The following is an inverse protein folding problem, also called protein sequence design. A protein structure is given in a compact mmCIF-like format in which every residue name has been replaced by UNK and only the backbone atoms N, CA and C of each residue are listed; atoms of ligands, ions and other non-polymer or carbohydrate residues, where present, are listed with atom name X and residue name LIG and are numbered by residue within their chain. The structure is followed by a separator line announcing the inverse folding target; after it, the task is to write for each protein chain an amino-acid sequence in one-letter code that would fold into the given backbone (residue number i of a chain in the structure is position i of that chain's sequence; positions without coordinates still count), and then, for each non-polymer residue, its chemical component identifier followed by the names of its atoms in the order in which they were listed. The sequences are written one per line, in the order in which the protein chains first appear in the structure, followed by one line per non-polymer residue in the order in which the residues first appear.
data_IF_573173850392
#
_entry.id   IF_573173850392
#
_cell.length_a   1.000
_cell.length_b   1.000
_cell.length_c   1.000
_cell.angle_alpha   90.00
_cell.angle_beta   90.00
_cell.angle_gamma   90.00
#
_symmetry.space_group_name_H-M   'P 1'
#
loop_
_entity.id
_entity.type
_entity.pdbx_description
1 polymer ?
#
# COMPACT_ATOMS: atom_id res chain seq x y z
N UNK A 1 32.91 49.69 -4.97
CA UNK A 1 31.50 48.82 -5.46
C UNK A 1 31.78 47.14 -6.14
N UNK A 2 31.65 46.83 -4.83
CA UNK A 2 31.99 44.62 -5.11
C UNK A 2 30.10 44.34 -5.49
N UNK A 3 30.48 44.01 -6.57
CA UNK A 3 28.86 43.47 -6.80
C UNK A 3 29.31 42.10 -6.70
N UNK A 4 28.38 41.83 -5.44
CA UNK A 4 27.89 40.35 -4.93
C UNK A 4 27.19 40.01 -6.16
N UNK A 5 27.82 39.18 -7.18
CA UNK A 5 27.24 37.93 -8.20
C UNK A 5 26.21 36.74 -6.93
N UNK A 6 24.84 37.15 -6.78
CA UNK A 6 24.25 36.36 -6.42
C UNK A 6 24.56 34.76 -7.37
N UNK A 7 24.82 34.10 -6.69
CA UNK A 7 24.80 32.93 -7.55
C UNK A 7 23.81 32.23 -7.52
N UNK A 8 22.16 32.81 -8.71
CA UNK A 8 21.29 31.90 -8.98
C UNK A 8 21.51 30.75 -9.12
N UNK A 9 21.46 30.15 -8.18
CA UNK A 9 21.43 28.51 -7.82
C UNK A 9 20.37 28.20 -9.30
N UNK A 10 20.52 26.83 -9.34
CA UNK A 10 19.28 26.19 -10.39
C UNK A 10 17.83 26.16 -10.04
N UNK A 11 18.00 26.30 -8.31
CA UNK A 11 16.91 26.23 -7.83
C UNK A 11 15.54 27.23 -7.90
N UNK A 12 15.95 28.38 -8.20
CA UNK A 12 15.60 29.63 -8.85
C UNK A 12 14.98 30.07 -10.00
N UNK A 13 15.48 29.15 -11.25
CA UNK A 13 15.26 29.10 -12.45
C UNK A 13 13.38 29.01 -12.30
N UNK A 14 12.85 30.05 -13.53
CA UNK A 14 11.36 29.61 -14.25
C UNK A 14 11.56 28.27 -14.44
N UNK A 15 10.18 26.94 -14.69
CA UNK A 15 9.90 25.87 -14.99
C UNK A 15 10.38 25.79 -16.97
N UNK A 16 10.64 27.12 -17.61
CA UNK A 16 10.49 26.48 -18.77
C UNK A 16 11.90 26.68 -19.31
N UNK A 17 12.50 27.71 -18.66
CA UNK A 17 14.05 27.77 -18.66
C UNK A 17 14.50 26.86 -18.36
N UNK A 18 14.36 26.00 -17.37
CA UNK A 18 14.66 24.36 -16.49
C UNK A 18 14.49 23.69 -17.60
N UNK A 19 13.13 23.63 -18.53
CA UNK A 19 12.72 22.58 -19.78
C UNK A 19 14.00 22.56 -20.43
N UNK A 20 14.01 23.69 -21.46
CA UNK A 20 14.86 24.22 -21.70
C UNK A 20 16.50 23.95 -22.10
N UNK A 21 16.58 24.13 -20.57
CA UNK A 21 18.49 23.82 -20.59
C UNK A 21 18.57 22.60 -20.51
N UNK A 22 17.25 21.79 -20.35
CA UNK A 22 17.56 20.22 -20.24
C UNK A 22 17.39 19.48 -21.45
N UNK A 23 16.14 20.25 -22.75
CA UNK A 23 15.84 19.71 -23.71
C UNK A 23 17.60 20.14 -24.74
N UNK A 24 18.18 21.01 -24.48
CA UNK A 24 19.73 21.44 -24.93
C UNK A 24 20.93 20.58 -24.37
N UNK A 25 21.59 20.35 -22.99
CA UNK A 25 22.05 19.48 -22.43
C UNK A 25 21.58 17.57 -23.23
N UNK A 26 20.54 17.71 -23.61
CA UNK A 26 20.46 15.81 -24.18
C UNK A 26 20.68 14.76 -22.53
N UNK A 27 21.31 15.65 -22.07
CA UNK A 27 21.64 14.75 -20.77
C UNK A 27 20.49 14.50 -19.80
N UNK A 28 20.12 13.13 -19.55
CA UNK A 28 19.05 12.64 -18.38
C UNK A 28 19.29 12.69 -17.15
N UNK A 29 20.38 12.57 -16.91
CA UNK A 29 21.39 12.58 -15.63
C UNK A 29 20.59 13.90 -14.36
N UNK A 30 20.47 15.00 -15.45
CA UNK A 30 20.33 16.20 -15.30
C UNK A 30 18.72 16.47 -14.68
N UNK A 31 18.45 15.63 -15.05
CA UNK A 31 16.78 15.69 -14.72
C UNK A 31 16.99 15.05 -12.59
N UNK A 32 17.50 14.53 -12.78
CA UNK A 32 17.47 13.74 -11.00
C UNK A 32 18.54 14.00 -10.16
N UNK A 33 19.54 15.03 -10.47
CA UNK A 33 20.61 15.73 -9.69
C UNK A 33 19.26 16.84 -8.46
N UNK A 34 18.40 17.46 -9.35
CA UNK A 34 17.66 18.73 -8.66
C UNK A 34 16.47 18.12 -8.41
N UNK A 35 16.29 18.76 -6.72
CA UNK A 35 15.13 18.33 -6.45
C UNK A 35 13.71 19.08 -6.78
N UNK A 36 13.78 20.21 -7.72
CA UNK A 36 12.79 21.04 -8.52
C UNK A 36 12.36 19.50 -9.53
N UNK A 37 13.02 18.75 -10.01
CA UNK A 37 12.57 18.10 -11.28
C UNK A 37 11.87 16.85 -10.60
N UNK A 38 12.39 16.38 -9.13
CA UNK A 38 11.33 15.48 -8.31
C UNK A 38 10.09 15.71 -8.52
N UNK A 39 9.42 17.13 -8.97
CA UNK A 39 8.09 17.60 -8.83
C UNK A 39 7.46 16.61 -10.44
N UNK A 40 8.03 16.75 -11.54
CA UNK A 40 7.84 16.60 -12.58
C UNK A 40 6.78 14.94 -13.02
N UNK A 41 5.70 15.18 -12.39
CA UNK A 41 4.45 14.00 -12.89
C UNK A 41 4.35 13.90 -14.56
N UNK A 42 4.80 14.79 -14.82
CA UNK A 42 4.39 15.31 -16.10
C UNK A 42 4.82 14.48 -17.25
N UNK A 43 6.36 13.67 -16.88
CA UNK A 43 6.99 12.77 -17.88
C UNK A 43 6.84 11.61 -17.98
N UNK A 44 7.54 11.03 -19.62
CA UNK A 44 6.38 9.49 -19.77
C UNK A 44 7.59 8.48 -18.98
N UNK A 45 6.20 7.23 -18.51
CA UNK A 45 6.85 6.02 -17.91
C UNK A 45 7.92 5.37 -18.37
N UNK A 46 8.43 5.61 -19.42
CA UNK A 46 9.57 5.33 -20.12
C UNK A 46 11.14 6.72 -19.00
N UNK A 47 10.96 7.33 -19.46
CA UNK A 47 12.01 8.95 -18.33
C UNK A 47 11.75 7.84 -16.79
N UNK A 48 10.76 7.54 -16.54
CA UNK A 48 10.75 7.59 -15.13
C UNK A 48 11.03 5.98 -14.77
N UNK A 49 11.25 4.81 -15.76
CA UNK A 49 11.75 3.84 -15.38
C UNK A 49 13.17 4.22 -15.64
N UNK A 50 13.71 4.52 -16.77
CA UNK A 50 14.74 4.79 -16.92
C UNK A 50 16.05 5.34 -15.64
N UNK A 51 15.48 6.41 -15.28
CA UNK A 51 15.90 7.06 -13.82
C UNK A 51 15.99 5.62 -12.70
N UNK A 52 15.05 5.40 -12.57
CA UNK A 52 14.58 3.77 -11.34
C UNK A 52 16.21 2.82 -12.11
N UNK A 53 16.58 2.44 -13.11
CA UNK A 53 16.83 1.60 -13.85
C UNK A 53 18.80 2.38 -13.72
N UNK A 54 18.73 3.44 -13.37
CA UNK A 54 20.26 3.87 -13.61
C UNK A 54 20.47 4.25 -12.32
N UNK A 55 19.59 4.33 -11.35
CA UNK A 55 20.02 4.21 -10.06
C UNK A 55 19.48 3.50 -9.15
N UNK A 56 19.74 2.22 -10.03
CA UNK A 56 19.54 0.93 -9.61
C UNK A 56 20.78 0.72 -9.11
N UNK A 57 20.89 -0.51 -7.67
CA UNK A 57 22.09 -1.25 -7.78
C UNK A 57 21.84 -2.59 -8.41
N UNK A 58 22.87 -3.17 -9.30
CA UNK A 58 22.79 -3.68 -10.67
C UNK A 58 23.36 -4.99 -10.25
N UNK A 59 24.08 -5.18 -8.61
CA UNK A 59 24.26 -6.13 -7.78
C UNK A 59 23.61 -7.24 -7.70
N UNK A 60 23.70 -8.77 -7.87
CA UNK A 60 23.13 -9.38 -8.38
C UNK A 60 22.57 -9.64 -6.20
N UNK A 61 23.58 -9.73 -5.53
CA UNK A 61 23.19 -9.93 -4.33
C UNK A 61 22.32 -8.77 -3.58
N UNK A 62 21.61 -7.33 -4.19
CA UNK A 62 21.28 -6.50 -3.69
C UNK A 62 20.24 -6.22 -4.42
N UNK A 63 19.71 -6.72 -5.73
CA UNK A 63 18.76 -6.58 -5.81
C UNK A 63 17.27 -6.76 -5.41
N UNK A 64 16.93 -7.05 -4.85
CA UNK A 64 15.70 -7.26 -3.85
C UNK A 64 15.87 -6.21 -2.93
N UNK A 65 16.99 -5.42 -2.32
CA UNK A 65 17.02 -4.05 -1.81
C UNK A 65 16.64 -2.85 -2.30
N UNK A 66 17.01 -3.01 -4.35
CA UNK A 66 16.81 -2.39 -5.09
C UNK A 66 15.04 -1.87 -5.16
N UNK A 67 14.51 -3.12 -5.63
CA UNK A 67 13.30 -3.46 -5.88
C UNK A 67 12.40 -3.27 -4.75
N UNK A 68 13.02 -3.21 -3.53
CA UNK A 68 11.86 -2.73 -2.32
C UNK A 68 12.67 -1.19 -1.80
N UNK A 69 13.48 -0.49 -2.60
CA UNK A 69 13.43 0.44 -2.99
C UNK A 69 12.89 1.47 -4.02
N UNK A 70 12.81 0.76 -5.38
CA UNK A 70 11.89 1.18 -6.22
C UNK A 70 10.46 1.18 -5.78
N UNK A 71 9.99 0.38 -5.25
CA UNK A 71 8.58 0.06 -4.34
C UNK A 71 8.34 0.97 -3.79
N UNK A 72 8.83 1.89 -3.22
CA UNK A 72 8.76 2.99 -2.45
C UNK A 72 8.45 4.56 -3.16
N UNK A 73 8.88 4.05 -4.40
CA UNK A 73 8.84 5.57 -5.53
C UNK A 73 7.04 6.22 -5.27
N UNK A 74 6.71 7.22 -5.42
CA UNK A 74 4.92 7.41 -5.36
C UNK A 74 4.50 7.63 -7.06
N UNK A 75 5.65 7.60 -7.90
CA UNK A 75 5.25 7.59 -8.81
C UNK A 75 5.01 6.36 -10.00
N UNK A 76 5.04 5.46 -9.21
CA UNK A 76 5.08 4.41 -9.74
C UNK A 76 3.81 3.92 -10.73
N UNK A 77 3.77 3.27 -11.73
CA UNK A 77 2.21 2.75 -12.29
C UNK A 77 2.41 1.69 -13.11
N UNK A 78 1.75 0.88 -13.77
CA UNK A 78 1.79 -0.67 -14.56
C UNK A 78 2.72 -0.46 -15.19
N UNK A 79 2.69 0.55 -16.46
CA UNK A 79 3.78 1.21 -17.44
C UNK A 79 5.28 1.15 -16.79
N UNK A 80 5.55 2.19 -15.95
CA UNK A 80 6.93 1.65 -15.26
C UNK A 80 7.26 0.74 -14.64
N UNK A 81 6.56 -0.12 -14.00
CA UNK A 81 6.92 -1.71 -13.65
C UNK A 81 7.27 -2.21 -14.92
N UNK A 82 6.43 -2.27 -15.55
CA UNK A 82 6.40 -3.53 -16.68
C UNK A 82 7.97 -2.99 -17.48
N UNK A 83 7.99 -1.75 -17.81
CA UNK A 83 9.48 -1.02 -18.31
C UNK A 83 10.74 -1.44 -17.84
N UNK A 84 10.63 -1.34 -16.19
CA UNK A 84 11.72 -1.95 -15.94
C UNK A 84 11.99 -3.64 -15.60
N UNK A 85 10.67 -4.37 -15.69
CA UNK A 85 11.04 -5.73 -15.79
C UNK A 85 11.32 -5.92 -16.98
N UNK A 86 10.99 -5.23 -18.48
CA UNK A 86 11.37 -5.70 -19.65
C UNK A 86 13.30 -5.67 -19.18
N UNK A 87 13.57 -4.56 -19.15
CA UNK A 87 15.10 -4.12 -18.99
C UNK A 87 15.78 -4.82 -18.07
N UNK A 88 15.36 -5.25 -16.86
CA UNK A 88 15.86 -6.43 -16.13
C UNK A 88 15.66 -7.63 -16.53
N UNK A 89 14.75 -8.11 -17.57
CA UNK A 89 14.73 -9.16 -18.19
C UNK A 89 15.89 -9.48 -18.92
N UNK A 90 16.44 -8.41 -19.45
CA UNK A 90 17.24 -8.53 -20.00
C UNK A 90 18.77 -8.74 -19.41
N UNK A 91 18.81 -8.96 -18.34
CA UNK A 91 19.50 -9.55 -17.70
C UNK A 91 19.79 -10.67 -16.50
N UNK A 92 18.39 -11.14 -16.16
CA UNK A 92 17.79 -12.07 -15.16
C UNK A 92 16.44 -12.55 -15.27
N UNK A 93 16.31 -13.98 -15.18
CA UNK A 93 15.40 -15.16 -15.05
C UNK A 93 14.26 -14.53 -14.40
N UNK A 94 12.76 -14.83 -15.30
CA UNK A 94 11.93 -14.33 -14.74
C UNK A 94 11.00 -14.48 -13.29
N UNK A 95 12.31 -15.93 -12.94
CA UNK A 95 11.79 -16.62 -11.76
C UNK A 95 12.38 -15.84 -10.40
N UNK A 96 13.88 -15.16 -10.75
CA UNK A 96 14.48 -14.54 -9.76
C UNK A 96 13.62 -13.34 -9.17
N UNK A 97 13.34 -12.69 -10.83
CA UNK A 97 11.99 -11.87 -10.64
C UNK A 97 10.86 -11.97 -9.34
N UNK A 98 10.32 -13.16 -9.94
CA UNK A 98 9.23 -13.24 -8.72
C UNK A 98 9.62 -13.70 -7.34
N UNK A 99 10.82 -14.28 -7.55
CA UNK A 99 11.52 -14.34 -6.47
C UNK A 99 11.66 -12.95 -5.39
N UNK A 100 12.14 -11.87 -6.42
CA UNK A 100 12.41 -10.71 -5.74
C UNK A 100 10.42 -10.22 -5.42
N UNK A 101 9.74 -10.28 -6.12
CA UNK A 101 7.99 -9.82 -5.41
C UNK A 101 7.70 -10.46 -4.40
N UNK A 102 7.79 -11.68 -4.47
CA UNK A 102 7.75 -12.31 -3.07
C UNK A 102 8.32 -11.78 -1.52
N UNK A 103 9.11 -11.65 -2.08
CA UNK A 103 9.89 -10.78 -0.66
C UNK A 103 9.66 -9.36 -0.33
N UNK A 104 9.04 -8.68 -1.30
CA UNK A 104 8.38 -7.32 -1.47
C UNK A 104 7.30 -6.98 -0.74
N UNK A 105 6.59 -5.84 -0.40
CA UNK A 105 5.43 -5.73 0.91
C UNK A 105 4.65 -4.37 -0.32
N UNK A 106 3.82 -4.55 -0.19
CA UNK A 106 2.91 -3.27 -0.89
C UNK A 106 3.14 -2.00 -0.12
N UNK A 107 3.75 -1.01 -1.02
CA UNK A 107 4.11 0.24 -0.39
C UNK A 107 3.11 1.28 0.43
N UNK A 108 3.32 2.08 1.47
CA UNK A 108 2.55 2.84 2.58
C UNK A 108 1.79 3.95 1.42
N UNK A 109 2.22 4.25 0.46
CA UNK A 109 1.72 5.13 0.22
C UNK A 109 0.63 5.25 -0.87
N UNK A 110 0.89 3.69 -1.63
CA UNK A 110 -0.71 3.06 -2.27
C UNK A 110 -1.52 2.84 -1.27
N UNK A 111 -1.34 2.34 -0.68
CA UNK A 111 -2.62 2.08 1.02
C UNK A 111 -3.29 3.62 1.03
N UNK A 112 -2.64 4.52 0.85
CA UNK A 112 -3.55 5.98 1.03
C UNK A 112 -4.01 6.16 0.19
N UNK A 113 -3.97 5.91 -1.00
CA UNK A 113 -4.55 6.30 -2.14
C UNK A 113 -4.63 5.11 -2.99
N UNK A 114 -5.55 4.19 -2.36
CA UNK A 114 -5.68 2.59 -3.53
C UNK A 114 -6.24 2.37 -4.66
N UNK A 115 -5.07 2.43 -5.83
CA UNK A 115 -5.57 2.55 -7.09
C UNK A 115 -6.22 0.73 -7.01
N UNK A 116 -7.01 -0.04 -7.25
CA UNK A 116 -6.97 -1.39 -7.00
C UNK A 116 -6.16 -1.93 -8.45
N UNK A 117 -6.54 -1.47 -9.18
CA UNK A 117 -5.56 -2.20 -11.00
C UNK A 117 -4.61 -1.93 -10.32
N UNK A 118 -3.82 -1.29 -9.61
CA UNK A 118 -2.55 -1.59 -9.45
C UNK A 118 -1.60 -2.19 -8.66
N UNK A 119 -2.91 -2.19 -7.65
CA UNK A 119 -2.42 -3.35 -6.17
C UNK A 119 -2.92 -4.74 -6.88
N UNK A 120 -3.49 -5.19 -7.74
CA UNK A 120 -4.09 -5.88 -8.31
C UNK A 120 -2.46 -6.42 -9.02
N UNK A 121 -2.46 -5.41 -9.90
CA UNK A 121 -0.91 -5.61 -11.25
C UNK A 121 -0.02 -5.94 -10.23
N UNK A 122 0.53 -5.85 -8.73
CA UNK A 122 1.35 -5.69 -7.81
C UNK A 122 1.50 -7.33 -7.31
N UNK A 123 -0.03 -7.97 -6.91
CA UNK A 123 -0.16 -9.09 -6.51
C UNK A 123 -0.09 -9.93 -7.63
N UNK A 124 -0.36 -10.23 -8.41
CA UNK A 124 -0.38 -11.25 -9.76
C UNK A 124 1.22 -11.44 -9.48
N UNK A 125 2.22 -10.57 -9.69
CA UNK A 125 3.17 -10.52 -9.15
C UNK A 125 4.21 -11.30 -8.38
N UNK A 126 3.20 -11.54 -7.42
CA UNK A 126 3.58 -12.42 -6.32
C UNK A 126 3.86 -11.21 -4.85
N UNK A 127 3.68 -10.11 -5.12
CA UNK A 127 3.78 -9.16 -3.62
C UNK A 127 2.87 -9.28 -2.85
N UNK A 128 3.08 -9.72 -1.70
CA UNK A 128 2.45 -10.18 -0.60
C UNK A 128 1.68 -9.05 0.23
N UNK A 129 0.27 -9.48 0.15
CA UNK A 129 -1.17 -8.69 0.49
C UNK A 129 -1.31 -8.51 2.02
N UNK A 130 -0.42 -9.67 2.44
CA UNK A 130 -0.49 -9.34 4.22
C UNK A 130 0.70 -8.48 5.14
N UNK A 131 1.70 -8.29 4.13
CA UNK A 131 2.80 -8.07 4.81
C UNK A 131 2.79 -6.28 5.27
N UNK A 132 3.35 -5.49 5.57
CA UNK A 132 3.70 -6.27 7.09
C UNK A 132 2.38 -6.10 7.76
N UNK A 133 2.40 -7.57 8.80
CA UNK A 133 1.05 -6.85 9.49
C UNK A 133 -0.20 -7.09 9.44
N UNK A 134 -0.94 -7.76 8.38
CA UNK A 134 -1.50 -7.68 7.74
C UNK A 134 -2.36 -5.95 7.75
N UNK A 135 -1.48 -5.20 7.31
CA UNK A 135 -1.08 -3.51 7.73
C UNK A 135 -2.28 -3.14 6.34
N UNK A 136 -2.44 -3.59 5.13
CA UNK A 136 -3.12 -3.41 3.92
C UNK A 136 -4.41 -3.49 4.41
N UNK A 137 -5.01 -4.33 5.09
CA UNK A 137 -6.64 -4.95 5.47
C UNK A 137 -7.27 -4.40 6.54
N UNK A 138 -6.04 -3.77 7.42
CA UNK A 138 -6.49 -2.82 8.95
C UNK A 138 -6.31 -1.72 7.89
N UNK A 139 -5.91 -0.98 7.16
CA UNK A 139 -6.05 0.47 6.34
C UNK A 139 -7.28 0.49 5.77
N UNK A 140 -7.21 -0.49 5.18
CA UNK A 140 -8.94 -0.82 4.01
C UNK A 140 -9.83 -0.62 5.03
N UNK A 141 -10.14 -1.41 6.44
CA UNK A 141 -10.95 -0.92 7.48
C UNK A 141 -10.95 0.14 8.37
N UNK A 142 -9.92 0.70 8.42
CA UNK A 142 -9.74 2.05 9.18
C UNK A 142 -10.45 3.36 8.08
N UNK A 143 -9.79 3.18 6.87
CA UNK A 143 -10.47 4.24 5.93
C UNK A 143 -12.07 3.40 5.50
N UNK A 144 -12.78 2.62 5.97
CA UNK A 144 -13.66 2.11 4.98
C UNK A 144 -14.17 1.93 3.92
N UNK A 145 -12.69 1.53 3.14
CA UNK A 145 -12.98 0.60 1.87
C UNK A 145 -13.46 -0.38 1.58
N UNK A 146 -14.47 -0.61 1.53
CA UNK A 146 -15.51 -2.22 1.36
C UNK A 146 -14.82 -2.76 -0.05
N UNK A 147 -14.53 -2.17 -1.19
CA UNK A 147 -13.75 -2.54 -2.19
C UNK A 147 -12.61 -3.13 -2.20
N UNK A 148 -11.73 -2.45 -1.26
CA UNK A 148 -10.49 -2.82 -0.85
C UNK A 148 -10.20 -4.04 0.14
N UNK A 149 -11.33 -4.01 1.19
CA UNK A 149 -11.40 -5.38 1.71
C UNK A 149 -11.43 -6.28 0.94
N UNK A 150 -13.04 -6.27 0.32
CA UNK A 150 -13.21 -7.28 -0.74
C UNK A 150 -12.07 -8.34 -1.66
N UNK A 151 -11.70 -6.91 -2.06
CA UNK A 151 -10.39 -7.68 -2.97
C UNK A 151 -9.57 -8.38 -2.62
N UNK A 152 -8.67 -7.73 -0.98
CA UNK A 152 -7.83 -8.66 0.07
C UNK A 152 -8.33 -9.66 0.45
N UNK A 153 -9.55 -9.73 0.37
CA UNK A 153 -10.18 -10.94 1.05
C UNK A 153 -10.04 -12.49 0.17
N UNK A 154 -10.42 -11.34 -1.38
CA UNK A 154 -10.45 -12.72 -2.21
C UNK A 154 -8.95 -13.16 -2.90
N UNK A 155 -8.08 -12.65 -2.60
CA UNK A 155 -6.79 -12.70 -2.90
C UNK A 155 -5.71 -13.62 -1.46
N UNK A 156 -6.79 -14.02 -0.91
CA UNK A 156 -6.37 -14.71 0.89
C UNK A 156 -6.00 -14.19 2.18
N UNK A 157 -5.69 -12.92 2.15
CA UNK A 157 -5.53 -12.66 3.36
C UNK A 157 -6.86 -13.07 4.32
N UNK A 158 -5.81 -13.63 5.42
CA UNK A 158 -6.31 -14.13 6.39
C UNK A 158 -6.75 -12.70 7.15
N UNK A 159 -7.99 -12.54 8.09
CA UNK A 159 -8.04 -11.29 8.29
C UNK A 159 -7.85 -11.66 9.47
N UNK A 160 -7.66 -12.78 10.31
CA UNK A 160 -7.04 -13.08 11.76
C UNK A 160 -5.61 -12.62 12.54
N UNK A 161 -4.91 -13.18 11.02
CA UNK A 161 -3.13 -13.46 11.34
C UNK A 161 -2.61 -11.99 12.15
N UNK A 162 -3.14 -11.07 13.03
CA UNK A 162 -2.78 -9.96 13.97
C UNK A 162 -3.76 -9.56 14.59
N UNK A 163 -4.18 -11.09 15.74
CA UNK A 163 -5.48 -10.32 17.09
C UNK A 163 -6.43 -9.66 16.61
N UNK A 164 -6.80 -9.59 15.64
CA UNK A 164 -8.37 -9.66 15.40
C UNK A 164 -8.27 -8.19 15.24
N UNK A 165 -7.15 -7.37 14.73
CA UNK A 165 -7.08 -6.03 14.42
C UNK A 165 -7.80 -5.77 13.13
N UNK A 166 -8.24 -6.22 12.29
CA UNK A 166 -9.52 -5.80 10.90
C UNK A 166 -10.53 -5.98 11.42
N UNK A 167 -11.61 -6.77 12.40
CA UNK A 167 -12.36 -7.16 13.11
C UNK A 167 -12.59 -5.86 14.01
N UNK A 168 -12.12 -5.97 15.16
CA UNK A 168 -11.97 -4.48 16.14
C UNK A 168 -12.10 -3.22 15.51
N UNK A 169 -11.36 -2.84 14.29
CA UNK A 169 -11.03 -1.26 13.67
C UNK A 169 -12.59 -1.46 13.21
N UNK A 170 -12.87 -2.36 12.33
CA UNK A 170 -14.17 -2.27 11.55
C UNK A 170 -15.45 -2.31 12.87
N UNK A 171 -15.61 -3.05 13.55
CA UNK A 171 -16.14 -2.49 14.20
C UNK A 171 -16.65 -0.90 15.47
N UNK A 172 -14.73 -0.47 15.15
CA UNK A 172 -15.05 0.68 15.79
C UNK A 172 -15.96 1.53 14.60
N UNK A 173 -15.35 1.32 13.62
CA UNK A 173 -16.31 2.05 12.38
C UNK A 173 -17.81 2.21 12.08
N UNK A 174 -18.47 1.33 13.06
CA UNK A 174 -19.65 0.83 12.59
C UNK A 174 -19.96 0.48 11.28
N UNK A 175 -19.08 -0.24 10.65
CA UNK A 175 -19.17 -0.51 9.22
C UNK A 175 -19.53 -2.19 9.36
N UNK A 176 -20.87 -2.20 9.51
CA UNK A 176 -21.75 -3.60 9.55
C UNK A 176 -21.26 -4.36 8.20
N UNK A 177 -21.01 -3.94 6.76
CA UNK A 177 -20.82 -4.37 5.68
C UNK A 177 -19.30 -5.34 5.60
N UNK A 178 -18.39 -4.02 6.20
CA UNK A 178 -16.96 -4.89 6.30
C UNK A 178 -16.94 -5.77 7.37
N UNK A 179 -17.79 -6.23 8.64
CA UNK A 179 -17.69 -6.54 9.79
C UNK A 179 -18.05 -8.08 9.56
N UNK A 180 -19.69 -7.81 8.13
CA UNK A 180 -19.91 -9.48 7.76
C UNK A 180 -19.30 -9.81 6.45
N UNK A 181 -18.27 -9.24 6.30
CA UNK A 181 -17.03 -9.87 4.83
C UNK A 181 -16.09 -10.34 5.59
N UNK A 182 -15.83 -9.73 6.79
CA UNK A 182 -14.71 -10.03 7.66
C UNK A 182 -14.74 -11.45 8.61
N UNK A 183 -16.05 -11.33 8.80
CA UNK A 183 -16.81 -12.55 9.86
C UNK A 183 -17.04 -13.83 8.43
N UNK A 184 -17.51 -13.61 7.61
CA UNK A 184 -17.41 -14.86 6.66
C UNK A 184 -15.86 -15.74 6.44
N UNK A 185 -15.37 -14.99 6.71
CA UNK A 185 -13.38 -15.65 6.41
C UNK A 185 -13.00 -16.12 8.05
N UNK A 186 -14.03 -15.89 9.17
CA UNK A 186 -13.37 -16.33 10.46
C UNK A 186 -13.90 -17.93 10.20
N UNK A 187 -13.11 -18.94 10.67
CA UNK A 187 -13.19 -19.98 10.81
C UNK A 187 -14.35 -20.10 12.14
N UNK A 188 -14.43 -21.27 12.62
CA UNK A 188 -14.75 -22.09 13.47
C UNK A 188 -14.37 -22.28 14.73
N UNK A 189 -13.17 -21.86 14.93
CA UNK A 189 -12.31 -21.93 15.80
C UNK A 189 -12.65 -20.83 16.96
N UNK A 190 -12.19 -21.67 18.37
CA UNK A 190 -12.02 -21.17 19.92
C UNK A 190 -11.35 -19.79 19.94
N UNK A 191 -10.10 -19.72 19.08
CA UNK A 191 -9.54 -18.84 18.89
C UNK A 191 -10.14 -17.41 18.37
N UNK A 192 -10.92 -17.57 17.39
CA UNK A 192 -12.14 -16.80 16.95
C UNK A 192 -12.86 -16.25 17.36
N UNK A 193 -13.31 -17.24 18.77
CA UNK A 193 -14.35 -16.50 19.69
C UNK A 193 -14.31 -15.35 20.47
N UNK A 194 -13.22 -15.28 20.91
CA UNK A 194 -12.21 -14.49 21.53
C UNK A 194 -12.45 -12.46 20.97
N UNK A 195 -12.11 -13.05 19.32
CA UNK A 195 -12.15 -11.72 18.57
C UNK A 195 -13.76 -11.39 18.63
N UNK A 196 -14.34 -12.25 18.45
CA UNK A 196 -15.93 -12.49 17.97
C UNK A 196 -16.48 -11.47 19.36
N UNK A 197 -15.91 -11.95 20.67
CA UNK A 197 -16.42 -11.68 21.50
C UNK A 197 -15.71 -9.86 22.09
N UNK A 198 -14.94 -9.27 21.96
CA UNK A 198 -14.12 -8.38 22.14
C UNK A 198 -14.90 -7.18 21.20
N UNK A 199 -15.23 -7.41 19.85
CA UNK A 199 -16.01 -6.64 18.81
C UNK A 199 -17.09 -6.67 19.33
N UNK A 200 -17.64 -7.72 20.05
CA UNK A 200 -18.94 -7.46 20.61
C UNK A 200 -19.39 -6.64 21.34
N UNK A 201 -18.10 -6.29 22.49
CA UNK A 201 -18.46 -6.05 23.73
C UNK A 201 -17.91 -4.44 23.18
N UNK A 202 -17.27 -4.15 21.77
CA UNK A 202 -17.52 -2.64 21.42
C UNK A 202 -18.49 -2.13 21.12
N UNK A 203 -19.32 -3.42 20.27
CA UNK A 203 -20.98 -2.85 19.33
C UNK A 203 -22.15 -2.85 20.36
N UNK A 204 -21.96 -3.68 21.61
CA UNK A 204 -22.70 -3.03 22.87
C UNK A 204 -22.32 -1.53 23.37
N UNK A 205 -20.72 -1.55 23.70
CA UNK A 205 -20.92 0.20 24.40
C UNK A 205 -21.13 1.39 23.02
N UNK A 206 -21.18 0.97 22.03
CA UNK A 206 -21.66 2.09 20.55
C UNK A 206 -23.05 1.98 20.85
N UNK A 207 -24.15 1.05 21.36
CA UNK A 207 -25.41 0.63 20.88
C UNK A 207 -25.72 0.50 19.51
N UNK A 208 -24.54 -0.18 18.67
CA UNK A 208 -24.95 -0.61 17.51
C UNK A 208 -25.87 -1.91 17.31
N UNK A 209 -27.43 -2.25 17.46
CA UNK A 209 -27.83 -3.24 17.64
C UNK A 209 -27.91 -4.21 16.34
N UNK A 210 -27.29 -3.86 15.19
CA UNK A 210 -27.01 -4.38 13.72
C UNK A 210 -26.04 -4.84 14.28
N UNK A 211 -24.57 -4.22 14.36
CA UNK A 211 -23.51 -5.63 14.79
C UNK A 211 -23.76 -5.93 16.15
N UNK A 212 -24.65 -5.80 17.14
CA UNK A 212 -24.77 -6.77 18.47
C UNK A 212 -25.77 -8.01 17.63
N UNK A 213 -26.80 -7.97 17.03
CA UNK A 213 -27.30 -9.12 16.22
C UNK A 213 -26.36 -9.53 15.15
N UNK A 214 -25.59 -9.28 14.64
CA UNK A 214 -24.67 -9.85 14.05
C UNK A 214 -23.71 -10.37 14.27
N UNK A 215 -23.20 -10.16 15.72
CA UNK A 215 -21.89 -11.18 16.34
C UNK A 215 -22.19 -11.81 17.47
N UNK A 216 -23.92 -12.08 17.60
CA UNK A 216 -24.77 -12.92 18.49
C UNK A 216 -24.87 -14.15 17.44
N UNK A 217 -25.52 -13.13 16.52
CA UNK A 217 -25.87 -14.86 15.36
C UNK A 217 -24.37 -15.64 14.70
N UNK A 218 -23.16 -15.12 14.87
CA UNK A 218 -21.88 -15.47 14.92
C UNK A 218 -21.39 -16.19 16.24
N UNK A 219 -22.08 -16.36 17.35
CA UNK A 219 -22.15 -17.15 18.64
C UNK A 219 -21.29 -16.49 19.64
N UNK A 220 -20.95 -14.89 18.89
CA UNK A 220 -20.63 -13.84 20.34
C UNK A 220 -20.82 -13.96 21.63
N UNK A 221 -20.25 -13.80 22.71
CA UNK A 221 -20.91 -13.84 23.47
C UNK A 221 -20.70 -12.47 24.89
N UNK A 222 -21.21 -12.10 25.13
CA UNK A 222 -21.20 -10.98 25.81
C UNK A 222 -20.56 -10.33 27.48
N UNK A 223 -19.51 -9.68 27.70
CA UNK A 223 -19.38 -9.19 28.83
C UNK A 223 -20.42 -9.02 29.69
N UNK A 224 -20.70 -9.53 30.81
CA UNK A 224 -22.31 -9.39 31.74
C UNK A 224 -22.51 -7.48 32.59
N UNK A 225 -20.95 -7.29 32.28
CA UNK A 225 -20.96 -6.12 33.01
C UNK A 225 -21.47 -4.49 31.91
N UNK A 226 -21.59 -5.36 30.09
CA UNK A 226 -21.97 -4.45 29.60
C UNK A 226 -23.13 -4.54 29.20
N UNK A 227 -24.36 -5.50 29.37
CA UNK A 227 -25.55 -5.84 29.21
C UNK A 227 -26.38 -4.90 30.40
N UNK A 228 -26.23 -4.61 31.12
CA UNK A 228 -26.08 -3.28 32.25
C UNK A 228 -26.81 -2.07 31.39
N UNK A 229 -25.75 -1.81 30.62
CA UNK A 229 -25.72 -0.18 29.55
C UNK A 229 -26.79 -0.42 28.41
N UNK A 230 -27.65 -1.27 28.22
CA UNK A 230 -28.72 -1.65 27.13
C UNK A 230 -29.65 -1.61 27.70
N UNK A 231 -29.97 -1.09 28.83
CA UNK A 231 -31.19 -0.23 29.84
C UNK A 231 -31.50 0.91 29.51
#
# INVERSE_FOLDING_TARGET
MTITKSKTTFNHLPNELVVKVFNYSNELPLIFTCKRYYYLWKYSSVMKAHYLYQNSDKKEKKLNSTFQTILKCKFLNERVVEILERWFLSKYHWNDMQCIYTTCQLPKWLLKNPSLDFIQFLMDRGVSPSEPANRPLILACKKNNIKLVKMLLAMGVQPRKYNDGPLLIATKKKNNEIVLLLLKYYTKSKECQNGINNALNIAIQQKNKTLIRIFVKYGGIPKVALLKKLK
#
